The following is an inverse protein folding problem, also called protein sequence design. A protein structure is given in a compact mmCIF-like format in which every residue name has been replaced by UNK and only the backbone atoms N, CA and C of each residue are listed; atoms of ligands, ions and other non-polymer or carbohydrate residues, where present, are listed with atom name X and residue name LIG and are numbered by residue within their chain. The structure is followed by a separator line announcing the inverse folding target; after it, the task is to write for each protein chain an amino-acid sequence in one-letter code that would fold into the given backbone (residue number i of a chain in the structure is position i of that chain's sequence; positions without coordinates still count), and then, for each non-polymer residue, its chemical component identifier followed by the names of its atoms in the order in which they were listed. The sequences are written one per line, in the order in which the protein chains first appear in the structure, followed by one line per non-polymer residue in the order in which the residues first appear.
data_IF_445156855272
#
_entry.id   IF_445156855272
#
_cell.length_a   1.000
_cell.length_b   1.000
_cell.length_c   1.000
_cell.angle_alpha   90.00
_cell.angle_beta   90.00
_cell.angle_gamma   90.00
#
_symmetry.space_group_name_H-M   'P 1'
#
loop_
_entity.id
_entity.type
_entity.pdbx_description
1 polymer ?
#
# COMPACT_ATOMS: atom_id res chain seq x y z
N UNK A 1 16.76 -30.51 7.03
CA UNK A 1 15.80 -30.21 7.84
C UNK A 1 14.63 -29.36 7.39
N UNK A 2 13.15 -30.14 7.40
CA UNK A 2 12.23 -28.97 7.09
C UNK A 2 11.75 -28.80 8.37
N UNK A 3 11.43 -27.38 8.51
CA UNK A 3 10.54 -26.76 9.79
C UNK A 3 9.03 -26.78 9.39
N UNK A 4 8.45 -27.62 10.50
CA UNK A 4 6.98 -27.73 10.01
C UNK A 4 6.50 -26.02 10.25
N UNK A 5 5.09 -25.91 8.88
CA UNK A 5 4.52 -25.10 8.96
C UNK A 5 5.09 -23.93 7.76
N UNK A 6 6.25 -23.69 7.26
CA UNK A 6 7.04 -23.03 6.09
C UNK A 6 6.46 -23.97 4.94
N UNK A 7 6.63 -23.11 3.64
CA UNK A 7 6.39 -23.64 2.43
C UNK A 7 7.79 -24.40 2.01
N UNK A 8 7.43 -25.28 1.15
CA UNK A 8 8.68 -26.53 0.65
C UNK A 8 9.71 -25.82 0.15
N UNK A 9 9.34 -24.29 -0.28
CA UNK A 9 10.66 -23.38 -0.68
C UNK A 9 10.53 -22.24 0.20
N UNK A 10 12.01 -21.98 0.77
CA UNK A 10 11.97 -20.48 1.05
C UNK A 10 13.31 -20.25 0.43
N UNK A 11 12.64 -19.13 -0.42
CA UNK A 11 13.96 -18.47 -1.11
C UNK A 11 13.74 -17.15 -1.76
N UNK A 12 14.77 -16.28 -2.11
CA UNK A 12 14.09 -14.56 -2.20
C UNK A 12 13.48 -14.79 -3.37
N UNK A 13 13.59 -15.89 -4.50
CA UNK A 13 12.70 -16.17 -5.57
C UNK A 13 11.47 -16.12 -5.50
N UNK A 14 11.29 -17.31 -4.71
CA UNK A 14 9.83 -17.56 -3.80
C UNK A 14 8.88 -16.33 -2.78
N UNK A 15 9.55 -15.62 -2.62
CA UNK A 15 9.16 -14.23 -2.09
C UNK A 15 9.05 -13.59 -3.11
N UNK A 16 9.89 -13.03 -4.02
CA UNK A 16 9.65 -12.23 -5.28
C UNK A 16 8.36 -12.62 -6.32
N UNK A 17 7.63 -13.86 -6.03
CA UNK A 17 7.08 -14.27 -7.19
C UNK A 17 6.12 -14.16 -6.52
N UNK A 18 5.70 -14.13 -5.12
CA UNK A 18 4.30 -14.29 -4.57
C UNK A 18 3.88 -12.74 -4.22
N UNK A 19 5.07 -11.89 -3.77
CA UNK A 19 4.69 -10.28 -3.90
C UNK A 19 4.18 -9.83 -5.58
N UNK A 20 4.59 -10.29 -6.10
CA UNK A 20 4.48 -10.00 -7.61
C UNK A 20 2.86 -10.26 -8.00
N UNK A 21 2.32 -11.50 -7.49
CA UNK A 21 1.00 -11.78 -7.63
C UNK A 21 0.37 -10.95 -6.52
N UNK A 22 0.69 -11.05 -5.84
CA UNK A 22 0.09 -10.00 -4.74
C UNK A 22 -0.43 -11.12 -3.91
N UNK A 23 0.49 -11.69 -3.40
CA UNK A 23 0.14 -13.35 -2.41
C UNK A 23 0.95 -12.64 -1.21
N UNK A 24 0.28 -11.56 -0.32
CA UNK A 24 1.15 -11.43 0.69
C UNK A 24 0.55 -12.52 1.97
N UNK A 25 -0.26 -13.07 2.06
CA UNK A 25 0.11 -14.04 2.95
C UNK A 25 1.10 -14.86 2.63
N UNK A 26 1.06 -15.56 1.61
CA UNK A 26 2.50 -16.38 1.37
C UNK A 26 3.80 -15.82 1.43
N UNK A 27 3.93 -14.81 1.32
CA UNK A 27 5.02 -13.45 1.43
C UNK A 27 5.24 -13.59 2.78
N UNK A 28 4.30 -12.94 3.42
CA UNK A 28 4.55 -12.82 4.93
C UNK A 28 4.77 -14.37 5.99
N UNK A 29 4.75 -15.60 5.22
CA UNK A 29 4.74 -16.97 6.22
C UNK A 29 6.30 -16.90 5.64
N UNK A 30 6.67 -16.40 4.42
CA UNK A 30 8.03 -17.03 4.06
C UNK A 30 9.33 -15.75 4.88
N UNK A 31 8.78 -14.17 5.34
CA UNK A 31 9.53 -13.46 5.81
C UNK A 31 9.56 -13.31 7.52
N UNK A 32 8.87 -14.38 8.01
CA UNK A 32 8.15 -14.23 9.38
C UNK A 32 7.60 -12.87 9.64
N UNK A 33 6.97 -12.16 8.70
CA UNK A 33 6.59 -10.82 9.06
C UNK A 33 5.93 -10.40 7.79
N UNK A 34 5.15 -9.27 8.02
CA UNK A 34 4.12 -8.53 6.64
C UNK A 34 5.10 -8.07 6.32
N UNK A 35 5.11 -7.46 4.35
CA UNK A 35 5.71 -7.18 3.57
C UNK A 35 5.86 -5.46 3.97
N UNK A 36 6.93 -5.17 4.23
CA UNK A 36 7.35 -4.06 4.72
C UNK A 36 8.42 -3.08 3.85
N UNK A 37 7.99 -2.09 3.01
CA UNK A 37 8.85 -0.85 2.68
C UNK A 37 9.30 0.42 3.10
N UNK A 38 10.34 1.21 2.91
CA UNK A 38 10.30 2.77 3.63
C UNK A 38 10.86 3.26 2.24
N UNK A 39 10.26 4.45 2.54
CA UNK A 39 10.22 5.37 1.83
C UNK A 39 10.23 6.78 2.29
N UNK A 40 10.06 8.54 1.44
CA UNK A 40 10.04 9.79 1.74
C UNK A 40 8.61 10.19 1.53
N UNK A 41 7.82 10.67 2.25
CA UNK A 41 7.03 11.18 1.74
C UNK A 41 7.00 12.55 1.10
N UNK A 42 6.88 12.87 0.19
CA UNK A 42 6.67 13.96 -1.38
C UNK A 42 5.59 14.79 -0.70
N UNK A 43 6.03 16.20 -0.80
CA UNK A 43 5.34 17.31 -0.38
C UNK A 43 4.28 17.75 -1.68
N UNK A 44 4.35 16.98 -2.49
CA UNK A 44 3.33 17.27 -3.58
C UNK A 44 1.98 15.96 -3.86
N UNK A 45 1.25 16.60 -2.37
CA UNK A 45 -0.22 16.00 -2.08
C UNK A 45 -1.20 16.03 -3.54
N UNK A 46 -1.12 15.87 -4.83
CA UNK A 46 -1.45 15.87 -5.75
C UNK A 46 -2.68 15.95 -5.73
N UNK A 47 -3.71 16.94 -6.19
CA UNK A 47 -5.05 17.85 -5.93
C UNK A 47 -6.16 16.58 -5.83
N UNK A 48 -6.42 14.99 -6.27
CA UNK A 48 -7.61 14.93 -6.52
C UNK A 48 -8.21 14.01 -5.34
N UNK A 49 -7.19 12.71 -4.66
CA UNK A 49 -8.04 12.68 -3.75
C UNK A 49 -8.17 13.85 -2.41
N UNK A 50 -7.47 14.60 -2.53
CA UNK A 50 -7.30 15.45 -1.44
C UNK A 50 -8.93 16.40 -1.16
N UNK A 51 -9.18 16.87 -2.44
CA UNK A 51 -10.42 17.74 -2.94
C UNK A 51 -11.47 16.40 -2.87
N UNK A 52 -11.24 15.49 -2.64
CA UNK A 52 -12.66 14.71 -2.71
C UNK A 52 -12.93 14.18 -0.84
N UNK A 53 -11.96 14.91 -0.12
CA UNK A 53 -11.64 14.74 1.29
C UNK A 53 -10.91 12.96 2.13
N UNK A 54 -10.14 12.50 0.76
CA UNK A 54 -9.48 11.53 1.15
C UNK A 54 -7.58 11.94 0.80
N UNK A 55 -7.04 12.60 2.11
CA UNK A 55 -5.53 12.60 2.45
C UNK A 55 -5.10 11.56 2.37
N UNK A 56 -3.92 11.74 1.54
CA UNK A 56 -2.60 10.71 1.10
C UNK A 56 -1.46 11.07 1.11
N UNK A 57 -0.69 10.16 2.02
CA UNK A 57 0.46 10.43 2.07
C UNK A 57 1.20 9.78 0.53
N UNK A 58 2.11 10.35 -0.36
CA UNK A 58 2.83 9.92 -1.45
C UNK A 58 4.15 9.49 -0.84
N UNK A 59 4.25 8.26 -1.19
CA UNK A 59 5.53 7.37 -0.90
C UNK A 59 6.76 7.24 -1.33
N UNK A 60 7.73 7.65 -1.48
CA UNK A 60 8.62 7.49 -2.83
C UNK A 60 9.94 6.34 -2.31
N UNK A 61 9.26 5.22 -2.90
CA UNK A 61 10.33 4.03 -2.48
C UNK A 61 11.47 3.46 -3.45
N UNK A 62 12.82 3.56 -3.07
CA UNK A 62 13.64 3.03 -3.75
C UNK A 62 13.40 1.90 -4.84
N UNK A 63 13.82 2.32 -6.65
CA UNK A 63 13.36 1.71 -7.11
C UNK A 63 13.76 0.37 -7.27
N UNK A 64 15.03 -0.23 -7.00
CA UNK A 64 15.11 -1.91 -6.22
C UNK A 64 14.53 -2.54 -5.26
N UNK A 65 13.36 -1.73 -4.10
CA UNK A 65 12.50 -2.35 -3.77
C UNK A 65 11.55 -3.27 -4.35
N UNK A 66 11.30 -4.07 -4.18
CA UNK A 66 10.11 -5.21 -4.58
C UNK A 66 8.96 -4.78 -3.62
N UNK A 67 8.26 -4.16 -4.42
CA UNK A 67 6.55 -3.79 -4.05
C UNK A 67 5.93 -5.04 -4.36
N UNK A 68 4.61 -5.27 -4.34
CA UNK A 68 3.68 -6.08 -4.24
C UNK A 68 2.88 -5.96 -5.87
N UNK A 69 2.65 -6.59 -6.26
CA UNK A 69 1.48 -6.21 -7.29
C UNK A 69 0.58 -4.70 -7.49
N UNK A 70 -0.04 -4.33 -8.61
CA UNK A 70 -0.76 -3.36 -8.54
C UNK A 70 -1.81 -3.62 -7.42
N UNK A 71 -2.74 -2.59 -7.39
CA UNK A 71 -3.62 -2.57 -6.38
C UNK A 71 -4.23 -1.92 -4.97
N UNK A 72 -4.79 -2.29 -4.40
CA UNK A 72 -5.36 -1.90 -3.06
C UNK A 72 -5.04 -2.83 -2.08
N UNK A 73 -4.66 -1.90 -0.97
CA UNK A 73 -3.85 -2.97 -0.13
C UNK A 73 -4.31 -1.94 1.24
N UNK A 74 -5.10 -3.16 2.81
CA UNK A 74 -4.95 -2.77 3.93
C UNK A 74 -4.02 -2.89 4.82
N UNK A 75 -3.29 -1.69 5.39
CA UNK A 75 -1.79 -1.98 5.51
C UNK A 75 -1.68 -0.99 7.00
N UNK A 76 -0.39 -1.11 7.35
CA UNK A 76 0.21 -0.07 8.48
C UNK A 76 1.05 1.23 8.00
N UNK A 77 0.75 2.33 8.22
CA UNK A 77 1.65 3.58 8.26
C UNK A 77 2.29 3.61 9.49
N UNK A 78 4.03 3.04 9.50
CA UNK A 78 4.78 3.50 10.49
C UNK A 78 5.13 4.92 10.71
N UNK A 79 5.31 5.92 11.59
CA UNK A 79 5.81 7.06 11.53
C UNK A 79 7.59 6.62 12.19
N UNK A 80 8.37 7.97 11.91
CA UNK A 80 9.62 7.73 12.54
C UNK A 80 9.59 7.46 14.00
N UNK A 81 8.76 8.12 14.61
CA UNK A 81 8.59 7.87 16.19
C UNK A 81 7.83 6.54 16.92
N UNK A 82 8.12 5.98 15.78
CA UNK A 82 7.37 4.60 16.13
C UNK A 82 5.71 4.27 15.94
N UNK A 83 4.88 5.35 16.26
CA UNK A 83 3.65 5.47 16.07
C UNK A 83 3.07 5.05 14.63
N UNK A 84 2.01 4.39 14.93
CA UNK A 84 1.33 3.33 14.17
C UNK A 84 -0.11 3.60 13.82
N UNK A 85 -0.17 3.44 12.34
CA UNK A 85 -1.69 4.22 11.84
C UNK A 85 -2.14 3.28 10.56
N UNK A 86 -3.71 2.86 10.72
CA UNK A 86 -4.38 2.19 10.18
C UNK A 86 -4.37 2.96 8.42
N UNK A 87 -3.92 2.14 7.37
CA UNK A 87 -3.92 2.89 6.12
C UNK A 87 -4.22 2.01 5.00
N UNK A 88 -5.41 2.41 3.96
CA UNK A 88 -5.64 2.19 2.72
C UNK A 88 -4.44 2.43 1.86
N UNK A 89 -4.21 1.54 1.20
CA UNK A 89 -2.41 1.66 0.47
C UNK A 89 -3.18 1.22 -0.98
N UNK A 90 -2.38 2.59 -1.83
CA UNK A 90 -3.00 2.11 -2.88
C UNK A 90 -1.54 2.79 -3.69
N UNK A 91 -1.60 1.57 -4.55
CA UNK A 91 -0.15 0.62 -5.49
C UNK A 91 -0.36 0.84 -6.86
N UNK A 92 0.31 1.77 -7.47
CA UNK A 92 0.08 1.31 -9.03
C UNK A 92 -0.24 2.91 -9.94
N UNK A 93 -0.95 3.00 -10.96
CA UNK A 93 -0.72 3.74 -11.87
C UNK A 93 -1.61 4.74 -12.18
N UNK A 94 -1.54 6.08 -11.69
CA UNK A 94 -2.37 7.66 -12.39
C UNK A 94 -3.13 7.07 -13.67
N UNK A 95 -4.14 7.25 -13.63
CA UNK A 95 -4.78 7.36 -15.20
C UNK A 95 -4.32 8.73 -15.59
N UNK A 96 -3.01 9.26 -16.16
CA UNK A 96 -2.75 10.43 -16.33
C UNK A 96 -2.22 10.36 -17.70
N UNK A 97 -3.36 11.53 -18.85
CA UNK A 97 -2.48 11.21 -20.22
C UNK A 97 -1.56 10.86 -20.54
N UNK A 98 -0.65 10.26 -19.94
CA UNK A 98 0.92 9.67 -20.37
C UNK A 98 1.28 8.20 -20.30
N UNK A 99 1.08 7.59 -21.83
CA UNK A 99 1.42 6.17 -21.23
C UNK A 99 3.31 6.45 -20.92
N UNK A 100 3.11 5.19 -20.11
CA UNK A 100 4.57 5.69 -19.37
C UNK A 100 4.42 6.11 -17.81
N UNK A 101 3.54 6.64 -17.27
CA UNK A 101 3.37 6.95 -15.70
C UNK A 101 4.27 5.56 -14.36
N UNK A 102 4.71 6.24 -14.12
CA UNK A 102 5.90 5.50 -13.30
C UNK A 102 4.34 5.06 -12.14
N UNK A 103 4.36 3.74 -11.65
CA UNK A 103 3.10 3.72 -10.08
C UNK A 103 3.86 4.54 -9.18
N UNK A 104 2.88 4.72 -8.51
CA UNK A 104 2.57 5.52 -7.03
C UNK A 104 2.68 5.02 -5.76
N UNK A 105 2.99 4.74 -5.08
CA UNK A 105 2.70 4.26 -3.54
C UNK A 105 1.62 5.62 -2.44
N UNK A 106 0.61 5.13 -2.39
CA UNK A 106 -0.11 6.57 -1.81
C UNK A 106 -0.61 5.61 -0.65
N UNK A 107 -0.69 5.97 0.58
CA UNK A 107 -0.95 5.82 1.77
C UNK A 107 -2.27 6.91 2.17
N UNK A 108 -3.40 6.57 2.25
CA UNK A 108 -4.63 7.24 3.55
C UNK A 108 -4.56 6.53 4.41
N UNK A 109 -4.23 7.35 5.53
CA UNK A 109 -3.87 7.07 6.90
C UNK A 109 -5.64 6.94 7.50
N UNK A 110 -6.33 6.14 8.15
CA UNK A 110 -7.68 6.13 8.75
C UNK A 110 -7.51 6.95 10.10
N UNK A 111 -8.57 7.80 10.21
CA UNK A 111 -8.69 9.14 11.56
C UNK A 111 -7.26 10.12 12.08
N UNK A 112 -6.60 9.99 10.78
CA UNK A 112 -5.68 10.76 11.13
C UNK A 112 -5.49 12.14 10.50
N UNK A 113 -4.93 12.72 11.22
CA UNK A 113 -4.96 14.57 10.99
C UNK A 113 -3.56 15.16 11.60
N UNK A 114 -2.74 15.48 10.31
CA UNK A 114 -1.57 15.58 10.79
C UNK A 114 -0.72 16.12 9.13
N UNK A 115 0.58 16.70 9.48
CA UNK A 115 1.44 16.94 8.02
C UNK A 115 2.46 15.42 8.32
N UNK A 116 2.57 14.53 6.94
CA UNK A 116 3.64 13.93 6.94
C UNK A 116 4.45 14.08 6.03
N UNK A 117 4.50 15.47 5.79
CA UNK A 117 6.02 15.49 4.78
C UNK A 117 7.08 15.54 4.74
N UNK A 118 8.00 14.97 4.05
CA UNK A 118 9.29 14.59 4.19
C UNK A 118 9.62 13.39 5.39
N UNK A 119 8.56 12.74 5.85
CA UNK A 119 8.82 11.33 7.13
C UNK A 119 9.11 10.54 6.38
N UNK A 120 10.56 10.10 7.00
CA UNK A 120 10.94 8.77 6.64
C UNK A 120 9.77 7.33 7.22
N UNK A 121 8.84 7.37 5.94
CA UNK A 121 7.57 6.48 6.37
C UNK A 121 8.13 4.97 6.25
N UNK A 122 7.47 4.04 6.94
CA UNK A 122 7.10 2.86 7.07
C UNK A 122 6.13 2.17 6.28
N UNK A 123 6.01 1.26 5.31
CA UNK A 123 4.27 1.29 4.72
C UNK A 123 4.30 -0.72 5.11
N UNK A 124 3.18 -1.42 5.60
CA UNK A 124 3.35 -2.38 6.14
C UNK A 124 1.92 -3.00 5.16
N UNK A 125 2.50 -4.07 4.40
CA UNK A 125 1.45 -4.29 3.86
C UNK A 125 0.89 -5.78 4.67
N UNK A 126 -0.45 -5.87 4.75
CA UNK A 126 -1.63 -6.71 5.40
C UNK A 126 -2.31 -7.50 4.70
N UNK A 127 -2.81 -7.18 3.87
CA UNK A 127 -3.69 -7.60 2.90
C UNK A 127 -4.04 -7.43 1.73
N UNK A 128 -4.16 -7.86 0.39
CA UNK A 128 -4.98 -7.47 -0.56
C UNK A 128 -6.44 -7.24 -0.80
N UNK A 129 -6.82 -5.54 -1.07
CA UNK A 129 -8.11 -5.47 -0.91
C UNK A 129 -8.80 -6.12 -2.61
N UNK A 130 -8.31 -5.32 -3.44
CA UNK A 130 -8.86 -5.53 -4.93
C UNK A 130 -7.15 -4.86 -6.07
N UNK A 131 -7.79 -5.21 -7.32
CA UNK A 131 -7.24 -4.76 -8.32
C UNK A 131 -6.96 -2.75 -8.39
N UNK A 132 -6.55 -2.44 -8.85
CA UNK A 132 -7.12 -1.09 -9.30
C UNK A 132 -7.81 -0.99 -10.11
N UNK A 133 -9.02 -0.19 -10.51
CA UNK A 133 -10.04 0.13 -11.23
C UNK A 133 -10.01 1.45 -11.90
N UNK A 134 -10.68 1.67 -12.97
CA UNK A 134 -10.92 2.82 -13.37
C UNK A 134 -12.51 3.28 -12.84
N UNK A 135 -12.25 4.40 -12.67
CA UNK A 135 -14.21 5.06 -12.53
C UNK A 135 -14.37 6.35 -13.26
N UNK A 136 -15.87 5.89 -13.74
CA UNK A 136 -16.30 7.04 -15.10
C UNK A 136 -16.95 8.14 -14.53
N UNK A 137 -17.01 7.89 -12.82
CA UNK A 137 -17.10 9.91 -12.27
C UNK A 137 -16.78 9.40 -11.08
N UNK A 138 -16.43 10.98 -10.06
CA UNK A 138 -15.59 11.53 -8.83
C UNK A 138 -16.33 10.67 -8.16
N UNK A 139 -17.85 10.87 -8.05
CA UNK A 139 -18.68 10.11 -6.97
C UNK A 139 -18.60 8.83 -6.80
N UNK A 140 -18.23 7.69 -7.87
CA UNK A 140 -18.08 6.57 -8.22
C UNK A 140 -17.05 6.04 -7.44
N UNK A 141 -15.81 6.62 -7.58
CA UNK A 141 -14.30 6.97 -6.95
C UNK A 141 -14.69 7.13 -5.20
N UNK A 142 -15.29 8.00 -4.69
CA UNK A 142 -15.40 8.39 -3.35
C UNK A 142 -16.32 7.19 -2.68
N UNK A 143 -17.31 6.47 -3.39
CA UNK A 143 -18.05 5.53 -3.17
C UNK A 143 -16.68 4.20 -2.85
N UNK A 144 -15.93 3.89 -4.04
CA UNK A 144 -14.99 2.84 -3.53
C UNK A 144 -14.35 3.01 -2.86
N UNK A 145 -13.91 4.72 -2.50
CA UNK A 145 -12.65 5.06 -1.51
C UNK A 145 -13.42 4.62 -0.19
N UNK A 146 -14.48 4.65 0.20
CA UNK A 146 -15.29 5.06 1.16
C UNK A 146 -15.41 3.30 1.80
N UNK A 147 -15.09 2.38 0.81
CA UNK A 147 -15.58 0.92 1.13
C UNK A 147 -14.54 0.31 1.19
N UNK A 148 -12.72 0.92 0.65
CA UNK A 148 -11.65 0.30 0.51
C UNK A 148 -11.45 0.99 2.15
N UNK A 149 -11.66 1.88 2.62
CA UNK A 149 -11.44 2.47 3.89
C UNK A 149 -12.27 1.31 4.80
N UNK A 150 -13.24 1.37 5.04
CA UNK A 150 -14.21 0.27 5.38
C UNK A 150 -13.53 -1.55 5.43
N UNK A 151 -13.21 -1.74 4.31
CA UNK A 151 -12.14 -3.52 4.21
C UNK A 151 -11.00 -3.17 4.85
N UNK A 152 -10.60 -1.97 5.08
CA UNK A 152 -9.30 -2.11 5.58
C UNK A 152 -9.40 -1.69 7.39
N UNK A 153 -10.64 -1.28 7.85
CA UNK A 153 -10.73 -1.47 9.11
C UNK A 153 -10.46 -3.04 9.51
N UNK A 154 -11.80 -3.76 9.08
CA UNK A 154 -12.06 -5.02 8.98
C UNK A 154 -10.63 -5.97 9.00
N UNK A 155 -10.10 -5.65 7.91
CA UNK A 155 -8.67 -6.48 7.68
C UNK A 155 -7.76 -6.06 8.61
N UNK A 156 -7.72 -5.38 9.50
CA UNK A 156 -6.73 -4.65 10.61
C UNK A 156 -7.81 -4.98 12.38
N UNK A 157 -8.91 -5.59 12.16
CA UNK A 157 -9.40 -5.64 13.24
C UNK A 157 -9.03 -7.08 13.72
#
# INVERSE_FOLDING_TARGET
MRLPGLPDELSSTAIRVALARGDLPTAARMLGRSHEVRGVVEGDARRGATQLGFPTANVTVAPEIQLPAEGIYAGWYVRPDGSRHKAAISFGRRPTFYEGAEPVLEAHLLDFHGDLYGELARVQFVSRLRAEERFESPEALVEQMTRDVEATRQALS
#
